data_IF_618261278560
#
_entry.id   IF_618261278560
#
_cell.length_a   1.000
_cell.length_b   1.000
_cell.length_c   1.000
_cell.angle_alpha   90.00
_cell.angle_beta   90.00
_cell.angle_gamma   90.00
#
_symmetry.space_group_name_H-M   'P 1'
#
loop_
_entity.id
_entity.type
_entity.pdbx_description
1 polymer ?
#
# COMPACT_ATOMS: atom_id res chain seq x y z
N UNK A 1 19.78 12.34 -25.13
CA UNK A 1 19.10 12.96 -24.05
C UNK A 1 17.55 12.52 -23.73
N UNK A 2 17.75 10.84 -22.98
CA UNK A 2 16.85 10.78 -22.24
C UNK A 2 16.47 11.45 -20.61
N UNK A 3 14.89 11.40 -20.85
CA UNK A 3 14.57 12.08 -19.74
C UNK A 3 14.04 10.88 -18.88
N UNK A 4 14.47 11.14 -17.77
CA UNK A 4 14.79 10.13 -16.36
C UNK A 4 13.21 10.63 -16.35
N UNK A 5 12.03 9.47 -16.11
CA UNK A 5 11.16 8.94 -15.76
C UNK A 5 11.11 8.86 -14.35
N UNK A 6 11.20 10.29 -13.18
CA UNK A 6 11.04 10.50 -12.10
C UNK A 6 9.97 9.86 -11.95
N UNK A 7 9.43 8.59 -11.34
CA UNK A 7 8.60 8.05 -9.65
C UNK A 7 8.40 8.91 -8.96
N UNK A 8 7.15 9.28 -9.07
CA UNK A 8 7.17 10.24 -8.44
C UNK A 8 6.26 9.92 -6.99
N UNK A 9 7.46 8.92 -6.53
CA UNK A 9 6.54 8.36 -5.19
C UNK A 9 7.95 7.96 -3.96
N UNK A 10 9.03 8.60 -4.20
CA UNK A 10 10.28 8.37 -3.07
C UNK A 10 9.40 9.91 -2.13
N UNK A 11 8.52 9.54 -1.44
CA UNK A 11 8.63 9.81 0.12
C UNK A 11 9.68 9.03 0.70
N UNK A 12 11.24 9.60 0.34
CA UNK A 12 11.72 8.92 1.97
C UNK A 12 10.72 8.61 3.17
N UNK A 13 10.44 7.68 3.40
CA UNK A 13 9.67 7.75 4.86
C UNK A 13 10.96 7.10 5.62
N UNK A 14 11.26 7.35 6.99
CA UNK A 14 12.16 7.75 8.02
C UNK A 14 12.16 5.89 8.07
N UNK A 15 13.94 5.50 8.00
CA UNK A 15 14.05 4.31 8.01
C UNK A 15 14.26 3.82 9.45
N UNK A 16 12.69 3.56 10.18
CA UNK A 16 12.30 2.70 10.94
C UNK A 16 13.28 1.15 10.43
N UNK A 17 14.20 0.31 11.01
CA UNK A 17 14.72 -0.71 9.99
C UNK A 17 13.38 -1.52 9.45
N UNK A 18 13.65 -1.65 8.20
CA UNK A 18 12.35 -1.99 7.77
C UNK A 18 12.92 -3.83 7.74
N UNK A 19 12.50 -4.40 8.23
CA UNK A 19 12.63 -5.88 8.72
C UNK A 19 12.95 -7.11 7.64
N UNK A 20 13.52 -6.42 6.44
CA UNK A 20 13.32 -6.71 5.14
C UNK A 20 12.01 -7.83 4.73
N UNK A 21 10.75 -7.57 5.23
CA UNK A 21 9.90 -8.77 5.07
C UNK A 21 9.04 -7.59 4.69
N UNK A 22 8.33 -8.22 3.37
CA UNK A 22 6.74 -7.55 3.43
C UNK A 22 5.94 -8.37 2.73
N UNK A 23 4.65 -8.03 3.00
CA UNK A 23 3.40 -9.41 2.72
C UNK A 23 2.62 -8.62 1.62
N UNK A 24 2.24 -9.35 1.26
CA UNK A 24 0.73 -9.11 0.21
C UNK A 24 0.12 -9.97 0.19
N UNK A 25 -1.60 -9.13 0.85
CA UNK A 25 -2.37 -10.45 0.80
C UNK A 25 -3.59 -9.76 -0.24
N UNK A 26 -4.08 -11.17 -1.01
CA UNK A 26 -4.88 -10.35 -1.78
C UNK A 26 -6.04 -10.54 -1.70
N UNK A 27 -7.31 -9.64 -1.62
CA UNK A 27 -8.74 -9.89 -0.90
C UNK A 27 -10.07 -9.22 -2.47
N UNK A 28 -11.06 -10.12 -1.88
CA UNK A 28 -11.98 -9.64 -2.97
C UNK A 28 -12.50 -7.89 -3.05
N UNK A 29 -12.11 -7.42 -1.73
CA UNK A 29 -12.69 -5.68 -2.06
C UNK A 29 -11.80 -5.20 -0.97
N UNK A 30 -10.41 -4.38 -1.44
CA UNK A 30 -10.01 -3.82 -0.88
C UNK A 30 -10.45 -2.21 0.09
N UNK A 31 -11.71 -1.47 -1.02
CA UNK A 31 -12.34 -0.68 -0.34
C UNK A 31 -13.25 -1.22 1.56
N UNK A 32 -13.67 -2.18 1.07
CA UNK A 32 -14.64 -2.54 2.27
C UNK A 32 -13.47 -3.10 3.31
N UNK A 33 -12.29 -3.46 3.45
CA UNK A 33 -11.14 -3.67 3.87
C UNK A 33 -10.64 -2.55 4.86
N UNK A 34 -10.58 -1.09 3.38
CA UNK A 34 -9.89 0.22 3.92
C UNK A 34 -10.79 0.85 5.14
N UNK A 35 -12.54 0.41 4.38
CA UNK A 35 -13.50 1.28 5.77
C UNK A 35 -13.62 0.25 7.49
N UNK A 36 -12.69 -1.15 7.51
CA UNK A 36 -12.87 -1.66 7.82
C UNK A 36 -11.70 -1.34 8.94
N UNK A 37 -10.18 -0.77 8.28
CA UNK A 37 -9.02 -0.36 9.30
C UNK A 37 -9.69 0.95 9.40
N UNK A 38 -10.52 1.90 9.21
CA UNK A 38 -10.31 2.95 9.45
C UNK A 38 -11.30 3.10 10.65
N UNK A 39 -12.18 2.36 10.16
CA UNK A 39 -13.35 1.83 11.66
C UNK A 39 -12.97 1.37 13.33
N UNK A 40 -11.57 0.59 13.00
CA UNK A 40 -10.43 0.44 14.09
C UNK A 40 -9.55 1.49 14.43
N UNK A 41 -10.31 2.26 14.01
CA UNK A 41 -8.97 3.61 14.64
C UNK A 41 -7.91 3.61 13.69
N UNK A 42 -7.59 3.22 13.03
CA UNK A 42 -6.21 3.21 12.34
C UNK A 42 -6.28 4.80 11.10
N UNK A 43 -5.04 5.44 11.44
CA UNK A 43 -5.03 6.68 9.74
C UNK A 43 -3.93 5.75 8.91
N UNK A 44 -4.53 5.94 7.86
CA UNK A 44 -4.41 5.06 6.85
C UNK A 44 -4.65 5.70 5.59
N UNK A 45 -3.57 5.93 4.32
CA UNK A 45 -4.04 5.96 3.07
C UNK A 45 -4.98 5.49 2.25
N UNK A 46 -5.83 6.61 1.54
CA UNK A 46 -6.93 6.18 1.05
C UNK A 46 -6.46 4.75 -0.14
N UNK A 47 -6.55 3.42 -0.27
CA UNK A 47 -6.45 2.67 -1.21
C UNK A 47 -6.03 3.50 -2.86
N UNK A 48 -5.19 3.16 -3.36
CA UNK A 48 -4.45 3.82 -4.59
C UNK A 48 -4.80 2.31 -5.71
N UNK A 49 -5.10 2.79 -7.24
CA UNK A 49 -5.29 1.78 -8.53
C UNK A 49 -3.60 2.20 -8.83
N UNK A 50 -3.24 0.96 -9.23
CA UNK A 50 -1.42 1.21 -9.63
C UNK A 50 -1.79 1.08 -11.23
N UNK A 51 -0.53 1.50 -11.74
CA UNK A 51 -0.56 1.21 -13.27
C UNK A 51 -0.94 -0.40 -14.00
N UNK A 52 -0.68 -1.27 -13.01
CA UNK A 52 -1.10 -2.75 -13.25
C UNK A 52 -2.12 -3.32 -13.24
N UNK A 53 -3.06 -2.40 -12.59
CA UNK A 53 -4.41 -2.65 -12.36
C UNK A 53 -5.19 -3.71 -11.12
N UNK A 54 -3.99 -3.19 -10.01
CA UNK A 54 -4.12 -3.34 -8.76
C UNK A 54 -4.69 -2.11 -8.07
N UNK A 55 -5.55 -2.26 -7.00
CA UNK A 55 -5.96 -1.34 -5.74
C UNK A 55 -5.53 -2.05 -4.91
N UNK A 56 -4.60 -0.95 -3.92
CA UNK A 56 -4.09 -1.30 -3.19
C UNK A 56 -3.59 -0.66 -1.88
N UNK A 57 -3.38 -0.91 -0.79
CA UNK A 57 -3.07 -0.15 0.44
C UNK A 57 -1.75 -0.59 1.24
N UNK A 58 -0.94 0.40 1.89
CA UNK A 58 0.00 -0.01 2.86
C UNK A 58 -0.08 0.45 4.04
N UNK A 59 0.04 -0.29 4.85
CA UNK A 59 0.32 -0.52 6.51
C UNK A 59 1.90 -1.01 6.92
N UNK A 60 2.02 -0.24 7.99
CA UNK A 60 3.19 -1.08 9.06
C UNK A 60 2.34 -1.34 10.01
N UNK A 61 3.33 -2.50 10.25
CA UNK A 61 3.13 -3.43 11.83
C UNK A 61 3.80 -2.48 13.00
N UNK A 62 3.26 -2.99 14.10
CA UNK A 62 4.14 -2.29 14.97
C UNK A 62 5.26 -3.29 15.30
N UNK A 63 5.78 -3.99 14.61
CA UNK A 63 7.10 -4.69 14.31
C UNK A 63 7.96 -4.35 12.80
N UNK A 64 7.25 -2.74 12.53
CA UNK A 64 8.25 -2.48 11.14
C UNK A 64 7.90 -2.86 9.81
N UNK A 65 6.88 -3.99 9.86
CA UNK A 65 7.11 -4.89 8.59
C UNK A 65 6.06 -4.12 7.31
N UNK A 66 6.20 -3.85 6.19
CA UNK A 66 5.17 -3.12 5.51
C UNK A 66 4.26 -4.70 5.01
N UNK A 67 2.91 -4.27 4.95
CA UNK A 67 1.86 -5.17 4.74
C UNK A 67 1.19 -4.43 3.33
N UNK A 68 0.75 -4.85 2.43
CA UNK A 68 -0.18 -4.53 1.10
C UNK A 68 -1.28 -5.61 0.98
N UNK A 69 -2.76 -4.75 1.13
CA UNK A 69 -3.63 -5.76 0.89
C UNK A 69 -4.47 -5.13 -0.56
N UNK A 70 -4.53 -5.95 -1.29
CA UNK A 70 -5.08 -5.30 -3.04
C UNK A 70 -6.43 -6.08 -3.22
N UNK A 71 -6.99 -6.06 -4.12
CA UNK A 71 -7.70 -6.35 -5.19
C UNK A 71 -7.81 -5.93 -6.40
N UNK A 72 -7.97 -6.73 -7.37
CA UNK A 72 -8.18 -6.62 -8.73
C UNK A 72 -9.17 -5.68 -9.41
N UNK A 73 -8.45 -4.64 -10.09
CA UNK A 73 -9.44 -3.71 -10.68
C UNK A 73 -10.29 -4.49 -12.20
N UNK A 74 -11.43 -4.95 -12.23
CA UNK A 74 -12.02 -5.32 -13.32
C UNK A 74 -12.25 -4.49 -13.46
N UNK A 75 -11.76 -4.07 -15.55
CA UNK A 75 -11.77 -2.91 -16.51
C UNK A 75 -13.26 -3.05 -17.45
#
# INVERSE_FOLDING_TARGET
MLQEIVDSDTQEKPTSENNGIQLYFITDDVDALYTQILANGLKVSVPKIEFYGMKQIFLTDPDGRTLCFESLVET
#
